data_IF_930516372765
#
_entry.id   IF_930516372765
#
_cell.length_a   1.000
_cell.length_b   1.000
_cell.length_c   1.000
_cell.angle_alpha   90.00
_cell.angle_beta   90.00
_cell.angle_gamma   90.00
#
_symmetry.space_group_name_H-M   'P 1'
#
loop_
_entity.id
_entity.type
_entity.pdbx_description
1 polymer ?
#
# COMPACT_ATOMS: atom_id res chain seq x y z
N UNK A 1 5.74 17.19 -3.60
CA UNK A 1 5.95 15.89 -2.75
C UNK A 1 5.30 14.69 -3.67
N UNK A 2 6.35 13.98 -3.18
CA UNK A 2 6.04 12.42 -3.38
C UNK A 2 5.15 11.86 -2.29
N UNK A 3 4.03 11.07 -2.42
CA UNK A 3 3.16 10.42 -1.66
C UNK A 3 3.03 8.84 -2.04
N UNK A 4 3.55 8.45 -1.15
CA UNK A 4 3.41 6.96 -1.83
C UNK A 4 2.69 5.89 -0.94
N UNK A 5 1.60 5.58 -1.43
CA UNK A 5 0.65 4.02 -0.84
C UNK A 5 1.50 3.00 -0.72
N UNK A 6 1.27 2.72 0.54
CA UNK A 6 2.14 1.34 0.84
C UNK A 6 0.73 0.47 1.39
N UNK A 7 0.46 -0.29 0.65
CA UNK A 7 -0.08 -2.03 0.79
C UNK A 7 0.02 -2.61 0.50
N UNK A 8 -0.51 -4.30 0.57
CA UNK A 8 -0.10 -5.43 0.88
C UNK A 8 -1.36 -6.39 1.68
N UNK A 9 -0.70 -7.15 1.42
CA UNK A 9 -1.63 -8.84 2.29
C UNK A 9 -1.50 -8.84 3.88
N UNK A 10 -2.57 -8.98 4.20
CA UNK A 10 -2.52 -9.48 5.73
C UNK A 10 -1.96 -10.26 6.06
N UNK A 11 -1.43 -11.63 5.17
CA UNK A 11 -0.88 -12.74 5.86
C UNK A 11 1.13 -12.44 5.90
N UNK A 12 1.25 -11.47 4.85
CA UNK A 12 2.77 -10.96 5.11
C UNK A 12 3.14 -10.12 6.47
N UNK A 13 3.46 -10.55 7.35
CA UNK A 13 4.06 -10.02 8.76
C UNK A 13 5.41 -9.30 8.61
N UNK A 14 6.14 -9.41 8.12
CA UNK A 14 6.96 -8.79 8.06
C UNK A 14 7.55 -8.20 6.67
N UNK A 15 8.14 -6.71 6.31
CA UNK A 15 8.61 -6.51 4.94
C UNK A 15 9.74 -7.37 4.49
N UNK A 16 9.85 -7.24 3.52
CA UNK A 16 10.69 -8.45 2.50
C UNK A 16 11.70 -7.40 2.94
N UNK A 17 13.51 -7.54 2.52
CA UNK A 17 14.57 -6.83 2.49
C UNK A 17 13.95 -5.98 1.30
N UNK A 18 14.20 -6.31 0.43
CA UNK A 18 14.09 -5.35 -0.57
C UNK A 18 13.07 -4.23 -0.74
N UNK A 19 11.73 -4.06 -0.27
CA UNK A 19 11.06 -3.52 0.45
C UNK A 19 11.40 -1.54 1.30
N UNK A 20 12.13 -2.76 2.35
CA UNK A 20 12.85 -1.62 3.14
C UNK A 20 13.83 -0.95 2.76
N UNK A 21 14.47 -1.60 1.57
CA UNK A 21 15.60 -0.56 1.07
C UNK A 21 15.12 0.04 0.01
N UNK A 22 14.22 -0.22 -0.66
CA UNK A 22 12.98 0.94 -1.59
C UNK A 22 12.92 2.36 -0.53
N UNK A 23 12.05 1.76 0.66
CA UNK A 23 11.77 2.85 1.62
C UNK A 23 12.62 3.82 2.11
N UNK A 24 13.74 3.16 2.68
CA UNK A 24 14.98 3.90 2.51
C UNK A 24 15.76 4.70 1.83
N UNK A 25 15.43 4.33 0.58
CA UNK A 25 15.87 5.17 -0.64
C UNK A 25 14.81 6.27 -0.95
N UNK A 26 13.40 6.31 -1.12
CA UNK A 26 12.78 7.32 -0.80
C UNK A 26 13.04 8.16 0.27
N UNK A 27 13.47 7.98 1.37
CA UNK A 27 13.70 9.06 2.57
C UNK A 27 15.12 9.46 2.44
N UNK A 28 15.81 9.01 1.55
CA UNK A 28 17.34 9.32 1.21
C UNK A 28 16.81 10.68 0.03
N UNK A 29 16.06 10.58 -0.76
CA UNK A 29 15.47 11.50 -1.87
C UNK A 29 14.88 12.70 -1.00
N UNK A 30 14.30 12.52 -0.08
CA UNK A 30 13.46 13.81 0.49
C UNK A 30 12.18 13.98 0.46
N UNK A 31 11.76 14.57 0.84
CA UNK A 31 10.04 15.35 0.65
C UNK A 31 9.63 14.01 0.16
N UNK A 32 9.06 13.61 0.73
CA UNK A 32 8.28 11.93 0.62
C UNK A 32 7.06 11.96 1.47
N UNK A 33 5.89 12.03 1.57
CA UNK A 33 5.24 11.33 2.52
C UNK A 33 4.43 9.64 2.45
N UNK A 34 4.54 9.25 3.37
CA UNK A 34 4.08 7.63 3.36
C UNK A 34 2.78 7.50 3.70
N UNK A 35 1.67 7.47 3.04
CA UNK A 35 0.15 6.91 3.47
C UNK A 35 -0.21 5.50 3.43
N UNK A 36 -0.84 4.95 4.60
CA UNK A 36 -0.83 3.20 4.58
C UNK A 36 -2.35 2.83 5.44
N UNK A 37 -3.02 1.90 5.66
CA UNK A 37 -4.08 1.48 5.82
C UNK A 37 -4.03 1.36 7.63
N UNK A 38 -5.30 0.72 8.08
CA UNK A 38 -4.86 0.49 9.11
C UNK A 38 -5.09 -1.64 9.43
N UNK A 39 -4.82 -1.85 8.19
CA UNK A 39 -4.65 -3.51 8.09
C UNK A 39 -4.24 -4.32 9.04
N UNK A 40 -4.28 -5.51 9.11
CA UNK A 40 -2.87 -6.19 9.72
C UNK A 40 -1.75 -6.84 8.74
N UNK A 41 -0.84 -7.15 8.99
CA UNK A 41 0.15 -7.77 7.86
C UNK A 41 0.95 -6.37 7.46
N UNK A 42 1.40 -6.34 5.95
CA UNK A 42 1.66 -5.48 5.41
C UNK A 42 1.80 -4.15 6.14
N UNK A 43 0.11 -3.17 6.19
CA UNK A 43 -0.03 -1.67 6.51
C UNK A 43 1.05 -1.92 8.32
N UNK A 44 0.43 -2.85 9.24
CA UNK A 44 1.03 -2.75 10.24
C UNK A 44 2.99 -3.00 10.51
N UNK A 45 3.75 -3.87 9.53
CA UNK A 45 4.38 -3.71 9.31
C UNK A 45 5.80 -2.55 8.80
N UNK A 46 4.51 -1.79 8.01
CA UNK A 46 4.84 -0.38 7.58
C UNK A 46 5.10 0.59 8.36
N UNK A 47 3.98 0.61 8.97
CA UNK A 47 4.06 1.42 10.08
C UNK A 47 4.92 1.38 11.24
N UNK A 48 5.28 0.38 11.60
CA UNK A 48 6.10 0.34 12.70
C UNK A 48 7.76 0.66 12.08
N UNK A 49 8.20 0.46 10.66
CA UNK A 49 9.21 0.08 10.19
C UNK A 49 9.41 1.95 10.34
N UNK A 50 8.35 2.58 9.30
CA UNK A 50 8.88 4.04 9.30
C UNK A 50 8.36 4.76 10.11
N UNK A 51 7.53 4.70 10.91
CA UNK A 51 7.46 5.61 12.80
C UNK A 51 9.09 5.05 13.41
N UNK A 52 9.82 3.96 12.91
CA UNK A 52 11.50 3.89 13.52
C UNK A 52 12.29 5.08 12.69
N UNK A 53 11.49 5.46 11.90
CA UNK A 53 13.00 5.91 11.14
C UNK A 53 12.44 7.48 10.59
N UNK A 54 11.33 7.95 11.84
CA UNK A 54 10.89 9.33 11.64
C UNK A 54 9.99 9.85 10.82
N UNK A 55 9.75 8.96 10.12
CA UNK A 55 9.10 9.59 8.16
C UNK A 55 7.52 10.24 8.58
N UNK A 56 6.96 10.83 7.23
CA UNK A 56 5.70 11.54 7.51
C UNK A 56 5.02 10.67 7.08
N UNK A 57 4.02 10.11 7.57
CA UNK A 57 3.38 9.12 7.30
C UNK A 57 2.06 9.41 8.31
N UNK A 58 0.94 8.89 7.55
CA UNK A 58 -0.62 9.13 7.68
C UNK A 58 -1.12 7.59 7.62
N UNK A 59 -2.18 7.22 8.88
CA UNK A 59 -2.82 5.90 8.81
C UNK A 59 -4.08 6.57 7.93
N UNK A 60 -4.48 5.73 7.32
CA UNK A 60 -5.72 5.78 6.81
C UNK A 60 -6.97 5.26 7.24
N UNK A 61 -8.42 5.43 7.82
CA UNK A 61 -8.94 4.27 8.13
C UNK A 61 -10.54 5.16 7.69
N UNK A 62 -11.28 3.98 7.11
CA UNK A 62 -12.90 4.22 6.87
C UNK A 62 -13.47 4.85 8.37
N UNK A 63 -14.11 6.08 8.45
CA UNK A 63 -14.98 6.76 9.66
C UNK A 63 -13.76 7.03 10.33
N UNK A 64 -12.60 6.88 10.64
CA UNK A 64 -11.59 6.75 11.37
C UNK A 64 -11.49 5.82 12.43
N UNK A 65 -12.25 4.63 12.02
CA UNK A 65 -12.23 3.07 12.99
C UNK A 65 -11.38 2.93 12.73
N UNK A 66 -10.19 2.52 13.63
CA UNK A 66 -8.75 2.29 13.69
C UNK A 66 -8.88 0.99 14.29
N UNK A 67 -7.58 -0.15 13.02
CA UNK A 67 -8.00 -1.36 13.83
C UNK A 67 -6.59 -1.90 14.23
N UNK A 68 -5.38 -1.07 13.36
CA UNK A 68 -3.94 -1.25 13.64
C UNK A 68 -3.17 0.24 13.51
N UNK A 69 -2.53 0.74 14.79
CA UNK A 69 -2.31 1.60 14.88
C UNK A 69 -0.91 1.82 15.71
N UNK A 70 0.36 0.91 15.54
CA UNK A 70 0.54 0.72 17.10
C UNK A 70 1.80 1.79 17.94
N UNK A 71 1.97 2.71 16.39
CA UNK A 71 2.81 3.68 16.59
C UNK A 71 2.05 5.20 16.96
N UNK A 72 0.72 5.29 17.01
CA UNK A 72 0.26 6.18 17.37
C UNK A 72 0.22 7.48 16.20
N UNK A 73 0.49 7.07 15.36
CA UNK A 73 0.72 7.80 13.74
C UNK A 73 -0.25 8.77 13.81
N UNK A 74 -0.51 9.94 12.89
CA UNK A 74 -1.52 10.35 12.70
C UNK A 74 -2.84 9.58 11.63
N UNK A 75 -3.60 9.86 12.11
CA UNK A 75 -4.47 9.42 11.12
C UNK A 75 -5.82 9.79 10.11
N UNK A 76 -5.96 9.98 9.10
CA UNK A 76 -6.86 10.31 8.26
C UNK A 76 -8.30 9.21 8.25
N UNK A 77 -9.43 9.81 8.84
CA UNK A 77 -10.62 9.56 8.98
C UNK A 77 -11.45 9.53 7.36
N UNK A 78 -11.52 8.08 6.69
CA UNK A 78 -12.01 8.86 5.10
C UNK A 78 -13.66 7.88 5.27
N UNK A 79 -14.82 9.41 4.67
CA UNK A 79 -15.42 8.53 4.62
C UNK A 79 -16.48 7.72 4.12
N UNK A 80 -17.02 6.82 4.81
CA UNK A 80 -17.57 5.47 4.62
C UNK A 80 -18.95 5.16 5.08
N UNK A 81 -19.63 6.39 5.40
CA UNK A 81 -21.11 6.21 5.30
C UNK A 81 -22.19 5.42 4.70
N UNK A 82 -22.81 4.80 4.96
CA UNK A 82 -23.90 3.78 4.41
C UNK A 82 -23.00 2.01 3.41
N UNK A 83 -21.49 2.40 3.49
CA UNK A 83 -20.68 1.32 3.38
C UNK A 83 -20.83 0.04 4.04
N UNK A 84 -20.93 -1.09 3.63
CA UNK A 84 -20.52 -2.44 4.52
C UNK A 84 -19.21 -3.43 4.22
N UNK A 85 -18.92 -4.21 4.98
CA UNK A 85 -18.05 -5.26 4.88
C UNK A 85 -17.06 -4.65 4.25
N UNK A 86 -16.68 -5.12 3.15
CA UNK A 86 -15.12 -4.63 2.42
C UNK A 86 -15.63 -3.38 1.51
N UNK A 87 -17.24 -3.06 1.64
CA UNK A 87 -16.80 -1.61 0.58
C UNK A 87 -16.33 -0.71 1.78
N UNK A 88 -17.13 -0.99 2.84
CA UNK A 88 -16.69 0.24 4.22
C UNK A 88 -15.02 0.14 3.94
N UNK A 89 -14.54 -0.96 4.16
CA UNK A 89 -12.77 -0.60 4.36
C UNK A 89 -12.02 0.00 2.95
N UNK A 90 -12.69 -0.41 2.23
CA UNK A 90 -12.38 -0.23 0.32
C UNK A 90 -12.52 0.94 0.29
N UNK A 91 -13.26 1.94 0.84
CA UNK A 91 -13.02 3.80 0.75
C UNK A 91 -12.11 4.45 1.03
N UNK A 92 -10.69 3.93 2.17
CA UNK A 92 -9.91 4.31 2.77
C UNK A 92 -9.13 3.82 1.61
N UNK A 93 -8.82 2.71 0.83
CA UNK A 93 -7.89 2.48 -0.18
C UNK A 93 -8.26 3.19 -1.77
N UNK A 94 -9.42 3.62 -1.58
CA UNK A 94 -9.86 4.69 -2.90
C UNK A 94 -9.20 5.95 -2.35
N UNK A 95 -9.36 6.32 -1.52
CA UNK A 95 -9.12 7.58 -1.02
C UNK A 95 -7.59 7.80 -1.20
N UNK A 96 -6.64 7.03 -0.66
CA UNK A 96 -5.37 6.72 -1.06
C UNK A 96 -4.87 6.94 -2.22
N UNK A 97 -5.25 6.02 -3.06
CA UNK A 97 -4.82 5.63 -4.74
C UNK A 97 -5.45 7.14 -5.06
N UNK A 98 -6.06 7.98 -4.86
CA UNK A 98 -6.26 9.08 -5.66
C UNK A 98 -5.14 10.19 -5.19
N UNK A 99 -4.67 10.26 -3.73
CA UNK A 99 -3.75 11.14 -3.39
C UNK A 99 -2.47 10.43 -3.44
N UNK A 100 -2.15 9.58 -3.64
CA UNK A 100 -0.92 8.84 -4.01
C UNK A 100 -0.22 9.07 -5.51
N UNK A 101 1.22 9.14 -5.35
CA UNK A 101 1.78 9.52 -6.96
C UNK A 101 2.25 8.61 -7.18
N UNK A 102 2.50 7.27 -6.85
CA UNK A 102 2.73 5.97 -6.98
C UNK A 102 2.23 5.17 -5.53
N UNK A 103 2.68 3.95 -5.84
CA UNK A 103 2.58 2.79 -5.20
C UNK A 103 3.24 1.64 -4.44
N UNK A 104 3.64 1.46 -3.30
CA UNK A 104 4.59 0.56 -2.85
C UNK A 104 3.50 -0.80 -2.75
N UNK A 105 3.43 -2.21 -3.15
CA UNK A 105 2.79 -2.89 -2.98
C UNK A 105 3.14 -4.20 -2.48
N UNK A 106 3.07 -4.91 -1.74
CA UNK A 106 3.96 -6.47 -1.16
C UNK A 106 2.62 -6.95 -0.62
N UNK A 107 3.08 -8.25 -1.64
CA UNK A 107 1.26 -8.91 -2.23
C UNK A 107 1.89 -10.41 -2.32
N UNK A 108 0.84 -11.37 -1.50
CA UNK A 108 1.14 -12.52 -0.96
C UNK A 108 0.84 -13.39 -2.72
N UNK A 109 0.13 -12.98 -3.82
CA UNK A 109 -0.21 -13.37 -4.96
C UNK A 109 -1.57 -13.78 -4.83
N UNK A 110 -2.21 -13.88 -4.01
CA UNK A 110 -3.76 -14.15 -3.31
C UNK A 110 -4.61 -13.26 -3.36
N UNK A 111 -4.30 -12.26 -2.42
CA UNK A 111 -5.42 -11.39 -1.47
C UNK A 111 -6.00 -10.83 -2.59
N UNK A 112 -7.03 -10.27 -2.55
CA UNK A 112 -8.33 -9.40 -3.61
C UNK A 112 -7.88 -7.79 -3.25
N UNK A 113 -7.51 -7.82 -1.73
CA UNK A 113 -7.40 -6.14 -2.05
C UNK A 113 -5.88 -5.81 -2.13
N UNK A 114 -5.25 -6.23 -2.55
CA UNK A 114 -4.16 -5.99 -2.82
C UNK A 114 -3.95 -5.71 -4.38
N UNK A 115 -4.53 -6.74 -5.33
CA UNK A 115 -4.71 -6.76 -6.50
C UNK A 115 -5.40 -5.72 -6.90
N UNK A 116 -6.80 -5.37 -6.12
CA UNK A 116 -7.79 -4.32 -6.29
C UNK A 116 -6.93 -2.59 -6.36
N UNK A 117 -6.18 -2.76 -5.58
CA UNK A 117 -5.37 -1.54 -5.44
C UNK A 117 -4.07 -1.44 -6.40
N UNK A 118 -3.58 -2.32 -6.48
CA UNK A 118 -2.71 -2.45 -7.79
C UNK A 118 -3.40 -2.31 -9.09
N UNK A 119 -4.24 -2.28 -9.67
CA UNK A 119 -5.58 -2.25 -10.81
C UNK A 119 -5.92 -0.50 -10.62
N UNK A 120 -6.43 -0.24 -9.60
CA UNK A 120 -6.90 1.07 -9.15
C UNK A 120 -5.71 2.22 -9.49
N UNK A 121 -4.85 1.94 -8.81
CA UNK A 121 -3.49 2.81 -8.77
C UNK A 121 -3.44 2.93 -10.28
N UNK A 122 -3.16 2.25 -11.04
CA UNK A 122 -2.45 1.68 -12.77
C UNK A 122 -3.80 2.48 -13.36
N UNK A 123 -5.43 2.47 -13.01
CA UNK A 123 -5.91 3.12 -13.84
C UNK A 123 -6.03 4.50 -13.70
N UNK A 124 -5.54 4.85 -12.66
CA UNK A 124 -5.31 6.51 -12.28
C UNK A 124 -3.57 6.95 -13.11
N UNK A 125 -3.37 6.45 -13.73
CA UNK A 125 -1.98 6.36 -14.36
C UNK A 125 -0.74 6.06 -13.16
N UNK A 126 -0.51 5.85 -12.29
CA UNK A 126 0.11 5.89 -11.39
C UNK A 126 0.98 4.92 -10.90
N UNK A 127 1.96 4.84 -10.78
CA UNK A 127 3.50 3.99 -11.13
C UNK A 127 3.20 2.75 -9.37
N UNK A 128 3.29 1.34 -10.30
CA UNK A 128 3.93 0.34 -8.69
C UNK A 128 4.60 0.22 -8.33
N UNK A 129 5.28 -0.03 -7.54
CA UNK A 129 6.47 -1.49 -7.67
C UNK A 129 5.46 -2.48 -6.81
N UNK A 130 5.93 -3.71 -7.14
CA UNK A 130 5.24 -4.80 -6.51
C UNK A 130 6.75 -5.24 -6.12
N UNK A 131 6.72 -6.11 -4.84
CA UNK A 131 7.39 -7.32 -4.20
C UNK A 131 6.28 -8.39 -4.09
N UNK A 132 6.41 -9.49 -4.88
CA UNK A 132 5.50 -10.76 -4.72
C UNK A 132 6.59 -11.09 -3.65
N UNK A 133 5.66 -11.96 -2.96
CA UNK A 133 6.00 -13.15 -1.77
C UNK A 133 6.80 -13.97 -2.52
N UNK A 134 8.14 -15.20 -2.17
CA UNK A 134 8.76 -15.52 -2.62
C UNK A 134 9.85 -15.14 -4.02
N UNK A 135 9.61 -13.75 -4.14
CA UNK A 135 10.92 -13.35 -5.09
C UNK A 135 11.56 -12.05 -4.74
N UNK A 136 12.65 -12.05 -4.63
CA UNK A 136 13.58 -10.90 -3.96
C UNK A 136 13.65 -9.62 -4.82
N UNK A 137 13.13 -10.06 -6.23
CA UNK A 137 13.49 -8.75 -7.18
C UNK A 137 12.39 -7.81 -7.19
N UNK A 138 11.87 -6.46 -7.36
CA UNK A 138 10.59 -5.90 -7.19
C UNK A 138 10.42 -6.09 -8.95
N UNK A 139 8.81 -6.05 -9.06
CA UNK A 139 8.38 -5.43 -10.73
C UNK A 139 7.88 -4.49 -10.70
N UNK A 140 8.07 -3.87 -11.67
CA UNK A 140 7.87 -2.11 -11.59
C UNK A 140 6.62 -2.58 -12.64
N UNK A 141 5.53 -1.66 -12.66
CA UNK A 141 4.28 -1.66 -13.33
C UNK A 141 4.13 0.10 -13.49
N UNK A 142 4.07 0.69 -14.66
CA UNK A 142 4.13 1.99 -15.03
C UNK A 142 2.44 1.81 -15.83
N UNK A 143 1.84 0.68 -16.55
CA UNK A 143 0.47 1.15 -17.01
C UNK A 143 -0.33 -0.37 -16.56
N UNK A 144 -1.33 0.06 -16.85
CA UNK A 144 -2.47 -0.92 -16.29
C UNK A 144 -2.19 -2.54 -17.22
N UNK A 145 -2.01 -1.87 -18.81
CA UNK A 145 -1.80 -3.57 -19.42
C UNK A 145 -0.75 -4.32 -19.29
N UNK A 146 0.47 -3.57 -18.74
CA UNK A 146 1.52 -4.56 -18.23
C UNK A 146 1.14 -5.51 -17.46
N UNK A 147 0.49 -4.74 -16.39
CA UNK A 147 -0.10 -5.39 -14.81
C UNK A 147 -1.43 -6.96 -15.32
N UNK A 148 -2.32 -6.71 -16.35
CA UNK A 148 -2.90 -7.50 -17.24
C UNK A 148 -2.04 -8.85 -17.84
N UNK A 149 -1.12 -8.45 -18.30
CA UNK A 149 -0.24 -9.35 -18.76
C UNK A 149 0.28 -10.09 -17.77
N UNK A 150 1.07 -9.16 -17.32
CA UNK A 150 1.67 -9.89 -16.12
C UNK A 150 0.39 -11.28 -15.13
N UNK A 151 -0.49 -11.05 -14.69
CA UNK A 151 -1.49 -11.79 -14.21
C UNK A 151 -2.11 -12.89 -14.85
N UNK A 152 -2.59 -12.69 -16.34
CA UNK A 152 -2.15 -12.96 -17.02
C UNK A 152 -1.81 -14.84 -17.28
N UNK A 153 -0.55 -14.16 -17.25
CA UNK A 153 1.23 -14.72 -17.59
C UNK A 153 0.97 -16.10 -16.47
N UNK A 154 0.22 -15.59 -15.23
CA UNK A 154 0.83 -16.40 -13.79
C UNK A 154 -0.12 -17.23 -13.51
N UNK A 155 -1.65 -16.46 -14.45
CA UNK A 155 -2.56 -18.13 -14.18
C UNK A 155 -2.03 -19.43 -14.77
N UNK A 156 -1.50 -18.96 -15.83
CA UNK A 156 -0.91 -20.16 -16.92
C UNK A 156 0.40 -20.67 -16.29
#
# INVERSE_FOLDING_TARGET
MKVIFIGGSKTIKALPRGAMEFLDAKLSEGNVRFIVGDSFGVDRAAQVFLASKGADIKVYASEGKVRNNPCNLPVVAVPAEGCRGRDFYRQKDIAMACEATEGLMIWDGKSKGTSLDLHHLLSLGKPVTLFLRGREEAIRFLTLEQYRKFITTRIL
#
